data_IF_427686505510
#
_entry.id   IF_427686505510
#
_cell.length_a   1.000
_cell.length_b   1.000
_cell.length_c   1.000
_cell.angle_alpha   90.00
_cell.angle_beta   90.00
_cell.angle_gamma   90.00
#
_symmetry.space_group_name_H-M   'P 1'
#
loop_
_entity.id
_entity.type
_entity.pdbx_description
1 polymer ?
#
# COMPACT_ATOMS: atom_id res chain seq x y z
N UNK A 1 36.63 -32.09 44.11
CA UNK A 1 36.25 -31.25 42.94
C UNK A 1 36.61 -31.72 41.89
N UNK A 2 37.49 -32.71 41.22
CA UNK A 2 38.09 -33.06 40.07
C UNK A 2 36.62 -34.39 39.21
N UNK A 3 35.59 -34.81 39.92
CA UNK A 3 35.21 -35.94 39.78
C UNK A 3 33.89 -35.03 39.71
N UNK A 4 33.62 -33.69 40.37
CA UNK A 4 32.48 -32.65 40.35
C UNK A 4 32.64 -31.70 38.67
N UNK A 5 33.62 -31.72 38.51
CA UNK A 5 33.76 -30.91 37.34
C UNK A 5 33.67 -31.71 36.39
N UNK A 6 34.48 -33.35 36.45
CA UNK A 6 34.09 -34.33 35.08
C UNK A 6 32.50 -34.18 34.90
N UNK A 7 31.56 -34.00 35.96
CA UNK A 7 30.37 -34.45 35.99
C UNK A 7 29.75 -33.10 35.20
N UNK A 8 29.96 -32.33 35.69
CA UNK A 8 29.27 -31.32 35.02
C UNK A 8 29.83 -30.77 33.36
N UNK A 9 31.17 -31.17 33.12
CA UNK A 9 31.36 -31.48 31.17
C UNK A 9 30.63 -32.41 30.81
N UNK A 10 30.09 -33.58 31.47
CA UNK A 10 29.17 -34.71 30.73
C UNK A 10 27.64 -34.04 30.77
N UNK A 11 27.48 -33.57 31.56
CA UNK A 11 26.08 -32.89 32.21
C UNK A 11 26.15 -31.56 30.68
N UNK A 12 27.24 -30.75 30.76
CA UNK A 12 27.11 -29.61 29.65
C UNK A 12 27.54 -30.37 28.47
N UNK A 13 27.48 -31.37 27.81
CA UNK A 13 27.58 -32.12 26.51
C UNK A 13 26.19 -32.58 26.13
N UNK A 14 25.61 -32.80 27.11
CA UNK A 14 24.01 -32.76 26.99
C UNK A 14 23.23 -31.34 26.53
N UNK A 15 23.79 -30.77 26.93
CA UNK A 15 23.24 -28.93 26.25
C UNK A 15 23.68 -28.37 24.74
N UNK A 16 24.83 -28.90 24.21
CA UNK A 16 25.40 -28.98 22.59
C UNK A 16 24.50 -29.20 21.66
N UNK A 17 23.43 -30.15 22.08
CA UNK A 17 22.37 -30.26 20.35
C UNK A 17 22.24 -29.08 20.05
N UNK A 18 22.69 -28.73 19.65
CA UNK A 18 22.09 -27.22 18.44
C UNK A 18 22.12 -26.92 17.48
N UNK A 19 21.97 -28.02 16.31
CA UNK A 19 22.07 -28.52 15.08
C UNK A 19 21.00 -29.23 14.42
N UNK A 20 19.98 -29.38 15.22
CA UNK A 20 18.80 -30.45 15.04
C UNK A 20 17.67 -29.83 13.49
N UNK A 21 17.71 -28.50 13.87
CA UNK A 21 17.11 -27.37 13.32
C UNK A 21 17.67 -26.74 11.69
N UNK A 22 18.68 -26.97 11.48
CA UNK A 22 19.54 -27.25 10.25
C UNK A 22 18.84 -27.21 8.89
N UNK A 23 18.65 -25.97 8.55
CA UNK A 23 18.33 -25.86 6.78
C UNK A 23 19.33 -25.19 5.88
N UNK A 24 19.39 -26.43 5.06
CA UNK A 24 20.91 -26.25 4.00
C UNK A 24 19.81 -25.59 2.78
N UNK A 25 20.47 -24.04 2.64
CA UNK A 25 20.42 -23.49 1.79
C UNK A 25 20.41 -23.70 0.02
N UNK A 26 20.80 -25.41 0.03
CA UNK A 26 21.47 -26.08 -1.75
C UNK A 26 20.33 -26.78 -1.53
N UNK A 27 19.44 -27.40 -0.32
CA UNK A 27 18.13 -27.78 -0.50
C UNK A 27 16.84 -27.01 -0.25
N UNK A 28 17.19 -26.19 -0.47
CA UNK A 28 15.96 -24.83 -0.24
C UNK A 28 15.95 -24.08 -1.69
N UNK A 29 14.64 -23.87 -1.82
CA UNK A 29 13.89 -23.67 -3.17
C UNK A 29 13.41 -22.39 -2.35
N UNK A 30 14.38 -20.50 -3.05
CA UNK A 30 13.89 -19.51 -2.03
C UNK A 30 13.23 -18.94 -3.17
N UNK A 31 11.39 -18.64 -2.54
CA UNK A 31 10.52 -17.98 -3.15
C UNK A 31 10.98 -16.45 -2.41
N UNK A 32 10.72 -16.10 -4.31
CA UNK A 32 10.73 -14.35 -4.25
C UNK A 32 9.23 -13.67 -3.93
N UNK A 33 8.49 -13.91 -4.32
CA UNK A 33 7.05 -13.47 -4.59
C UNK A 33 6.71 -14.67 -4.94
N UNK A 34 4.99 -14.16 -4.04
CA UNK A 34 3.62 -14.94 -4.42
C UNK A 34 2.49 -13.91 -4.98
N UNK A 35 1.55 -14.58 -5.65
CA UNK A 35 0.27 -14.45 -6.03
C UNK A 35 -0.51 -15.19 -5.79
N UNK A 36 -1.59 -14.81 -4.50
CA UNK A 36 -2.80 -15.66 -5.10
C UNK A 36 -4.18 -15.19 -5.21
N UNK A 37 -5.24 -16.02 -6.03
CA UNK A 37 -5.91 -15.44 -6.79
C UNK A 37 -6.92 -16.81 -6.11
N UNK A 38 -8.14 -16.10 -6.22
CA UNK A 38 -9.52 -17.39 -6.00
C UNK A 38 -9.70 -17.68 -7.44
N UNK A 39 -10.32 -18.53 -7.34
CA UNK A 39 -10.42 -19.81 -8.69
C UNK A 39 -11.74 -19.28 -8.79
N UNK A 40 -12.50 -20.13 -10.40
CA UNK A 40 -13.83 -19.91 -10.86
C UNK A 40 -14.60 -20.76 -9.66
N UNK A 41 -14.22 -21.61 -9.30
CA UNK A 41 -15.53 -22.95 -8.33
C UNK A 41 -15.18 -22.01 -6.59
N UNK A 42 -14.71 -20.76 -6.39
CA UNK A 42 -14.71 -20.07 -5.70
C UNK A 42 -14.62 -20.52 -4.16
N UNK A 43 -13.89 -21.90 -4.22
CA UNK A 43 -14.30 -22.71 -3.05
C UNK A 43 -12.37 -23.24 -3.28
N UNK A 44 -11.65 -22.58 -3.95
CA UNK A 44 -10.55 -22.98 -4.27
C UNK A 44 -9.21 -21.94 -4.00
N UNK A 45 -8.80 -21.63 -4.04
CA UNK A 45 -7.47 -20.64 -4.01
C UNK A 45 -6.29 -21.22 -5.11
N UNK A 46 -5.85 -20.24 -5.78
CA UNK A 46 -4.83 -21.00 -7.07
C UNK A 46 -3.71 -20.14 -6.65
N UNK A 47 -2.44 -20.41 -6.17
CA UNK A 47 -0.89 -19.61 -5.71
C UNK A 47 -0.03 -20.17 -6.16
N UNK A 48 0.72 -18.67 -7.24
CA UNK A 48 1.66 -18.62 -8.13
C UNK A 48 2.86 -18.33 -7.61
N UNK A 49 4.23 -18.96 -7.09
CA UNK A 49 4.95 -18.65 -7.08
C UNK A 49 6.46 -18.69 -7.54
N UNK A 50 7.50 -17.70 -8.06
CA UNK A 50 8.39 -17.67 -8.70
C UNK A 50 9.60 -17.74 -7.39
N UNK A 51 10.41 -18.97 -7.62
CA UNK A 51 11.28 -19.27 -7.10
C UNK A 51 12.46 -19.19 -8.05
N UNK A 52 14.05 -18.62 -7.35
CA UNK A 52 15.15 -18.33 -7.57
C UNK A 52 15.57 -19.46 -7.34
N UNK A 53 16.10 -19.94 -9.22
CA UNK A 53 17.34 -21.22 -9.12
C UNK A 53 18.18 -21.37 -9.97
N UNK A 54 18.96 -21.83 -9.91
CA UNK A 54 20.66 -21.32 -10.24
C UNK A 54 21.27 -22.73 -11.54
N UNK A 55 21.09 -22.57 -12.58
CA UNK A 55 21.55 -23.73 -13.54
C UNK A 55 22.76 -23.04 -13.80
N UNK A 56 23.86 -23.83 -13.97
CA UNK A 56 25.02 -24.30 -14.24
C UNK A 56 25.90 -22.87 -13.76
N UNK A 57 25.11 -22.22 -12.51
CA UNK A 57 25.80 -20.95 -12.09
C UNK A 57 25.10 -19.82 -12.61
N UNK A 58 24.36 -19.84 -13.28
CA UNK A 58 23.25 -18.83 -14.06
C UNK A 58 22.45 -18.57 -13.10
N UNK A 59 22.04 -17.59 -12.56
CA UNK A 59 20.26 -17.32 -11.80
C UNK A 59 19.47 -18.09 -13.05
N UNK A 60 18.16 -18.09 -12.71
CA UNK A 60 17.10 -19.17 -13.39
C UNK A 60 15.96 -18.44 -12.72
N UNK A 61 14.59 -18.34 -13.04
CA UNK A 61 13.68 -18.03 -12.74
C UNK A 61 12.33 -19.13 -12.88
N UNK A 62 12.17 -19.95 -11.60
CA UNK A 62 11.08 -20.78 -11.75
C UNK A 62 9.65 -20.79 -11.34
N UNK A 63 8.63 -20.37 -12.64
CA UNK A 63 7.30 -20.40 -11.80
C UNK A 63 6.89 -22.03 -11.61
N UNK A 64 5.89 -21.75 -10.38
CA UNK A 64 5.55 -23.25 -9.92
C UNK A 64 4.11 -22.24 -9.60
N UNK A 65 2.94 -23.21 -9.99
CA UNK A 65 1.26 -22.90 -9.78
C UNK A 65 0.73 -24.12 -8.99
N UNK A 66 0.13 -24.39 -8.21
CA UNK A 66 -1.08 -24.95 -7.65
C UNK A 66 -2.27 -24.53 -7.11
N UNK A 67 -3.30 -25.14 -6.64
CA UNK A 67 -4.58 -25.15 -6.11
C UNK A 67 -4.87 -25.84 -5.46
N UNK A 68 -5.79 -25.28 -4.08
CA UNK A 68 -6.02 -25.86 -2.93
C UNK A 68 -6.99 -25.11 -2.17
N UNK A 69 -7.54 -25.70 -1.42
CA UNK A 69 -8.69 -25.16 -0.50
C UNK A 69 -8.16 -24.00 0.45
N UNK A 70 -6.95 -24.10 0.70
CA UNK A 70 -6.37 -23.22 1.93
C UNK A 70 -4.93 -23.04 1.26
N UNK A 71 -4.44 -21.76 1.72
CA UNK A 71 -2.69 -21.54 1.55
C UNK A 71 -1.91 -22.64 1.96
N UNK A 72 -2.44 -23.32 2.86
CA UNK A 72 -1.10 -23.95 3.04
C UNK A 72 -1.74 -25.48 2.13
N UNK A 73 -2.59 -25.60 2.28
CA UNK A 73 -2.98 -26.97 1.05
C UNK A 73 -2.52 -26.27 0.11
N UNK A 74 -2.82 -25.19 -0.82
CA UNK A 74 -1.63 -24.93 -2.06
C UNK A 74 -0.07 -25.11 -1.65
N UNK A 75 0.28 -24.60 -0.73
CA UNK A 75 1.61 -24.96 -0.36
C UNK A 75 2.23 -26.17 -0.61
N UNK A 76 1.51 -27.14 0.10
CA UNK A 76 1.48 -28.31 0.29
C UNK A 76 1.71 -29.08 -1.08
N UNK A 77 0.66 -28.37 -2.36
CA UNK A 77 0.68 -28.72 -3.33
C UNK A 77 1.98 -28.28 -4.25
N UNK A 78 2.75 -27.04 -4.10
CA UNK A 78 3.78 -26.10 -3.98
C UNK A 78 5.05 -26.91 -3.77
N UNK A 79 4.81 -28.10 -3.06
CA UNK A 79 6.29 -28.65 -2.61
C UNK A 79 6.48 -29.84 -3.11
N UNK A 80 5.26 -30.19 -3.95
CA UNK A 80 5.08 -31.73 -4.43
C UNK A 80 5.57 -31.22 -6.37
N UNK A 81 5.89 -29.90 -6.67
CA UNK A 81 5.93 -29.44 -7.95
C UNK A 81 7.74 -29.11 -7.79
N UNK A 82 8.39 -28.97 -7.03
CA UNK A 82 9.55 -28.60 -6.66
C UNK A 82 11.09 -29.62 -6.22
N UNK A 83 11.96 -29.66 -6.27
CA UNK A 83 12.92 -30.83 -6.41
C UNK A 83 13.36 -31.02 -5.04
N UNK A 84 13.50 -30.12 -4.50
CA UNK A 84 13.56 -29.66 -2.55
C UNK A 84 12.82 -28.97 -2.34
N UNK A 85 13.03 -28.31 -0.76
CA UNK A 85 12.32 -27.90 -0.22
C UNK A 85 11.73 -26.32 -0.36
N UNK A 86 10.35 -25.96 -0.65
CA UNK A 86 10.50 -24.60 -1.08
C UNK A 86 10.63 -23.77 0.36
N UNK A 87 10.75 -22.51 0.11
CA UNK A 87 11.31 -22.08 1.07
C UNK A 87 10.83 -20.32 1.43
N UNK A 88 9.41 -19.92 1.86
CA UNK A 88 8.81 -18.64 1.63
C UNK A 88 9.72 -17.31 2.71
N UNK A 89 10.68 -17.72 3.16
CA UNK A 89 11.35 -16.84 4.04
C UNK A 89 12.25 -15.95 3.50
N UNK A 90 11.99 -16.41 2.08
CA UNK A 90 12.86 -14.73 1.17
C UNK A 90 11.58 -14.11 0.02
N UNK A 91 10.54 -14.35 0.41
CA UNK A 91 9.13 -13.49 -0.11
C UNK A 91 9.32 -12.38 0.30
N UNK A 92 9.53 -11.59 -0.92
CA UNK A 92 9.51 -10.08 -0.84
C UNK A 92 8.05 -9.38 -0.70
N UNK A 93 7.05 -9.93 -1.76
CA UNK A 93 6.12 -9.41 -2.19
C UNK A 93 4.84 -10.57 -2.28
N UNK A 94 3.68 -10.08 -1.60
CA UNK A 94 2.27 -10.94 -2.54
C UNK A 94 1.35 -10.14 -2.89
N UNK A 95 0.88 -10.47 -4.35
CA UNK A 95 0.24 -10.06 -4.90
C UNK A 95 -1.09 -10.96 -4.69
N UNK A 96 -2.48 -9.82 -4.56
CA UNK A 96 -3.64 -10.47 -4.23
C UNK A 96 -4.38 -10.07 -5.50
N UNK A 97 -5.00 -11.02 -6.38
CA UNK A 97 -5.82 -10.47 -7.52
C UNK A 97 -7.39 -9.84 -6.82
N UNK A 98 -7.53 -8.98 -7.38
CA UNK A 98 -8.98 -7.58 -6.83
C UNK A 98 -9.81 -8.74 -6.52
N UNK A 99 -10.38 -10.27 -6.91
CA UNK A 99 -11.49 -11.12 -6.42
C UNK A 99 -11.27 -11.24 -5.16
N UNK A 100 -9.90 -11.84 -5.35
CA UNK A 100 -9.50 -12.34 -3.59
C UNK A 100 -9.54 -11.21 -2.64
N UNK A 101 -9.06 -9.82 -2.93
CA UNK A 101 -8.90 -8.85 -2.51
C UNK A 101 -10.39 -8.40 -1.65
N UNK A 102 -11.44 -8.77 -2.55
CA UNK A 102 -13.19 -8.07 -2.57
C UNK A 102 -13.42 -9.24 -1.66
N UNK A 103 -12.76 -10.57 -0.99
CA UNK A 103 -13.17 -11.06 -0.07
C UNK A 103 -12.70 -10.69 1.21
N UNK A 104 -12.60 -11.07 2.24
CA UNK A 104 -12.38 -11.16 3.78
C UNK A 104 -10.60 -11.52 3.59
N UNK A 105 -9.73 -10.41 3.32
CA UNK A 105 -8.14 -11.05 2.88
C UNK A 105 -7.37 -11.71 3.92
N UNK A 106 -8.16 -11.53 5.41
CA UNK A 106 -7.36 -11.65 6.66
C UNK A 106 -7.39 -13.64 6.73
N UNK A 107 -8.33 -14.41 5.99
CA UNK A 107 -8.77 -15.84 5.71
C UNK A 107 -7.98 -16.28 5.21
N UNK A 108 -7.21 -15.55 4.00
CA UNK A 108 -5.67 -15.51 3.00
C UNK A 108 -4.48 -15.55 3.80
N UNK A 109 -4.33 -14.48 4.62
CA UNK A 109 -3.08 -13.91 5.11
C UNK A 109 -2.72 -14.60 6.86
N UNK A 110 -4.08 -14.84 7.48
CA UNK A 110 -3.78 -15.85 8.65
C UNK A 110 -2.69 -16.82 8.65
N UNK A 111 -2.74 -17.35 7.69
CA UNK A 111 -1.10 -18.35 7.88
C UNK A 111 0.15 -17.85 8.09
N UNK A 112 0.51 -16.61 7.43
CA UNK A 112 1.56 -16.28 6.97
C UNK A 112 1.82 -15.25 8.92
N UNK A 113 0.82 -14.66 9.14
CA UNK A 113 1.11 -14.33 10.91
C UNK A 113 1.18 -15.51 11.71
N UNK A 114 0.81 -16.60 11.71
CA UNK A 114 0.73 -18.00 12.07
C UNK A 114 2.56 -18.95 12.68
N UNK A 115 2.88 -18.26 10.90
CA UNK A 115 3.82 -19.70 10.34
C UNK A 115 5.21 -18.49 10.79
N UNK A 116 6.51 -19.09 11.69
CA UNK A 116 7.37 -17.84 11.66
C UNK A 116 8.55 -17.92 10.71
N UNK A 117 8.77 -18.99 9.36
CA UNK A 117 9.24 -18.78 8.59
C UNK A 117 8.77 -18.12 7.32
N UNK A 118 7.35 -17.25 7.85
CA UNK A 118 6.82 -16.37 6.83
C UNK A 118 7.54 -15.15 6.91
N UNK A 119 7.67 -14.73 5.62
CA UNK A 119 8.39 -13.57 4.96
C UNK A 119 7.43 -12.29 5.61
N UNK A 120 7.08 -11.68 6.56
CA UNK A 120 6.04 -10.95 7.67
C UNK A 120 6.54 -8.90 7.01
N UNK A 121 7.53 -8.99 6.47
CA UNK A 121 8.74 -7.74 6.16
C UNK A 121 7.99 -7.45 4.14
N UNK A 122 7.42 -8.82 3.79
CA UNK A 122 7.05 -8.72 2.37
C UNK A 122 6.20 -7.73 2.26
N UNK A 123 6.71 -7.09 1.03
CA UNK A 123 5.38 -5.91 0.43
C UNK A 123 4.08 -6.54 0.29
N UNK A 124 2.89 -5.92 0.44
CA UNK A 124 1.47 -6.61 -0.29
C UNK A 124 1.01 -5.86 -1.03
N UNK A 125 0.11 -6.22 -2.20
CA UNK A 125 -0.29 -5.03 -3.57
C UNK A 125 -1.66 -6.01 -3.97
N UNK A 126 -2.25 -5.35 -4.30
CA UNK A 126 -3.36 -5.94 -5.09
C UNK A 126 -3.45 -5.72 -6.57
N UNK A 127 -4.01 -6.19 -7.65
CA UNK A 127 -3.83 -6.09 -8.55
C UNK A 127 -5.11 -6.26 -9.19
N UNK A 128 -5.16 -5.60 -10.49
CA UNK A 128 -6.78 -5.78 -11.64
C UNK A 128 -6.29 -7.00 -11.70
N UNK A 129 -7.90 -8.08 -11.89
CA UNK A 129 -7.57 -9.64 -12.50
C UNK A 129 -6.68 -10.34 -11.62
N UNK A 130 -6.33 -11.14 -12.32
CA UNK A 130 -5.06 -12.60 -12.20
C UNK A 130 -3.75 -11.62 -11.78
N UNK A 131 -3.68 -12.19 -10.57
CA UNK A 131 -2.27 -11.98 -9.65
C UNK A 131 -1.44 -12.47 -10.23
N UNK A 132 -1.56 -14.00 -10.76
CA UNK A 132 -0.49 -15.13 -10.90
C UNK A 132 -0.19 -14.15 -12.36
N UNK A 133 -0.96 -13.53 -13.27
CA UNK A 133 -0.39 -12.85 -14.42
C UNK A 133 0.55 -11.69 -14.47
N UNK A 134 1.12 -11.13 -13.46
CA UNK A 134 1.54 -10.08 -12.54
C UNK A 134 3.19 -10.55 -12.47
N UNK A 135 3.04 -12.16 -12.30
CA UNK A 135 4.61 -12.56 -11.69
C UNK A 135 5.10 -13.29 -12.75
N UNK A 136 3.63 -13.53 -14.25
CA UNK A 136 4.75 -13.81 -15.33
C UNK A 136 5.66 -13.04 -15.90
N UNK A 137 6.49 -13.70 -17.17
CA UNK A 137 7.98 -12.95 -17.03
C UNK A 137 7.92 -11.73 -18.24
N UNK A 138 8.79 -10.76 -17.57
CA UNK A 138 9.35 -10.16 -18.77
C UNK A 138 10.54 -11.44 -19.39
N UNK A 139 10.26 -12.08 -20.16
CA UNK A 139 11.31 -12.75 -20.59
C UNK A 139 12.47 -12.67 -20.93
N UNK A 140 13.23 -11.15 -21.42
CA UNK A 140 13.90 -10.98 -21.46
C UNK A 140 14.84 -10.23 -20.05
N UNK A 141 16.07 -11.51 -19.77
CA UNK A 141 17.08 -10.42 -18.97
C UNK A 141 16.94 -10.95 -17.42
N UNK A 142 16.14 -12.24 -17.18
CA UNK A 142 16.21 -13.02 -15.63
C UNK A 142 15.98 -11.85 -14.82
N UNK A 143 15.67 -10.80 -15.01
CA UNK A 143 15.11 -10.43 -14.12
C UNK A 143 13.92 -10.22 -13.11
N UNK A 144 14.23 -10.42 -11.87
CA UNK A 144 13.33 -11.32 -11.08
C UNK A 144 12.09 -10.07 -11.95
N UNK A 145 10.66 -10.02 -12.06
CA UNK A 145 9.70 -9.26 -12.14
C UNK A 145 9.23 -8.39 -10.46
N UNK A 146 9.42 -9.75 -9.67
CA UNK A 146 9.01 -8.77 -8.24
C UNK A 146 10.16 -7.94 -7.72
N UNK A 147 11.20 -8.35 -8.49
CA UNK A 147 12.12 -6.40 -8.02
C UNK A 147 11.78 -5.59 -8.98
N UNK A 148 11.21 -5.34 -9.81
CA UNK A 148 10.69 -4.56 -10.55
C UNK A 148 8.93 -3.85 -10.26
N UNK A 149 8.56 -4.81 -9.26
CA UNK A 149 7.36 -4.31 -9.29
C UNK A 149 7.56 -3.79 -7.58
N UNK A 150 8.57 -4.46 -6.83
CA UNK A 150 9.42 -3.35 -5.64
C UNK A 150 9.80 -2.49 -5.80
N UNK A 151 10.71 -2.26 -6.72
CA UNK A 151 11.42 -0.89 -6.99
C UNK A 151 9.96 -0.02 -7.29
N UNK A 152 9.25 -0.02 -8.41
CA UNK A 152 8.41 0.95 -8.65
C UNK A 152 7.23 1.33 -7.25
N UNK A 153 7.11 0.00 -5.98
CA UNK A 153 6.50 0.50 -5.24
C UNK A 153 7.29 1.26 -4.49
N UNK A 154 8.69 0.84 -4.09
CA UNK A 154 9.32 1.82 -3.59
C UNK A 154 9.59 3.30 -4.14
N UNK A 155 9.65 3.57 -5.30
CA UNK A 155 9.89 4.71 -5.79
C UNK A 155 8.60 5.51 -5.38
N UNK A 156 7.27 4.70 -5.43
CA UNK A 156 6.11 5.42 -5.59
C UNK A 156 5.01 5.83 -3.79
N UNK A 157 5.67 5.02 -3.05
CA UNK A 157 6.42 5.38 -1.40
C UNK A 157 7.51 6.46 -1.39
N UNK A 158 8.38 6.89 -2.54
CA UNK A 158 9.29 7.81 -2.10
C UNK A 158 8.10 8.97 -2.42
N UNK A 159 7.90 9.31 -3.70
CA UNK A 159 7.05 10.31 -4.41
C UNK A 159 5.73 10.60 -3.97
N UNK A 160 5.17 10.22 -2.54
CA UNK A 160 4.34 10.18 -1.95
C UNK A 160 2.66 9.96 -3.01
N UNK A 161 2.77 8.89 -3.61
CA UNK A 161 2.26 8.15 -4.49
C UNK A 161 0.93 6.87 -3.67
N UNK A 162 1.85 6.35 -3.26
CA UNK A 162 1.03 5.21 -2.06
C UNK A 162 1.31 4.88 -1.15
N UNK A 163 0.70 4.16 0.26
CA UNK A 163 1.56 4.27 1.59
C UNK A 163 2.43 3.05 1.82
N UNK A 164 3.39 3.51 2.76
CA UNK A 164 4.34 2.32 3.21
C UNK A 164 3.47 1.33 3.70
N UNK A 165 3.24 -0.08 3.36
CA UNK A 165 2.75 -0.77 3.79
C UNK A 165 3.06 -2.08 3.60
N UNK A 166 3.32 -3.39 4.64
CA UNK A 166 3.62 -4.75 4.23
C UNK A 166 2.98 -5.14 5.15
N UNK A 167 3.07 -6.89 5.28
CA UNK A 167 2.26 -8.10 5.61
C UNK A 167 2.26 -7.52 7.30
N UNK A 168 3.11 -7.39 7.84
CA UNK A 168 2.76 -7.00 9.18
C UNK A 168 2.51 -5.41 9.50
N UNK A 169 2.74 -4.67 9.14
CA UNK A 169 1.95 -3.05 9.42
C UNK A 169 0.98 -3.41 8.72
N UNK A 170 0.08 -3.82 7.65
CA UNK A 170 -1.16 -4.10 7.94
C UNK A 170 -2.21 -4.96 9.15
N UNK A 171 -1.49 -6.15 9.65
CA UNK A 171 -2.12 -6.96 10.39
C UNK A 171 -2.58 -5.95 11.95
N UNK A 172 -1.69 -5.35 12.16
CA UNK A 172 -1.85 -4.22 13.22
C UNK A 172 -3.18 -3.57 12.78
N UNK A 173 -3.07 -3.03 11.79
CA UNK A 173 -4.38 -2.00 11.38
C UNK A 173 -5.86 -2.75 11.17
N UNK A 174 -5.48 -3.82 10.66
CA UNK A 174 -6.66 -4.80 10.19
C UNK A 174 -7.77 -4.91 11.39
N UNK A 175 -6.93 -5.28 12.40
CA UNK A 175 -7.37 -5.78 13.97
C UNK A 175 -7.79 -4.40 15.24
N UNK A 176 -7.69 -3.59 14.72
CA UNK A 176 -7.48 -1.65 15.09
C UNK A 176 -8.96 -1.55 13.91
N UNK A 177 -9.76 -1.03 15.56
CA UNK A 177 -11.39 -0.97 15.19
C UNK A 177 -11.31 0.18 14.63
N UNK A 178 -11.97 0.77 13.69
CA UNK A 178 -12.58 2.10 13.67
C UNK A 178 -11.33 3.02 12.77
N UNK A 179 -10.65 1.94 12.06
CA UNK A 179 -9.96 2.18 11.44
C UNK A 179 -9.35 1.22 9.94
N UNK A 180 -8.82 1.92 8.98
CA UNK A 180 -8.62 0.98 8.10
C UNK A 180 -7.33 1.64 7.04
N UNK A 181 -7.17 0.86 5.84
CA UNK A 181 -5.73 0.70 5.56
C UNK A 181 -6.40 1.36 3.73
N UNK A 182 -5.34 1.28 3.09
CA UNK A 182 -4.93 1.52 1.96
C UNK A 182 -4.13 0.63 0.98
N UNK A 183 -3.91 0.23 -0.03
CA UNK A 183 -2.56 -1.20 -0.83
C UNK A 183 -2.16 -1.07 -2.15
N UNK A 184 -1.44 -0.96 -2.96
CA UNK A 184 -0.96 -0.13 -3.66
C UNK A 184 -1.62 -1.48 -5.12
N UNK A 185 -2.15 -0.94 -5.46
CA UNK A 185 -2.77 -1.53 -6.84
C UNK A 185 -2.10 -1.47 -7.96
N UNK A 186 -2.23 -2.91 -8.73
CA UNK A 186 -1.66 -2.66 -10.06
C UNK A 186 -2.74 -2.59 -11.00
N UNK A 187 -2.14 -2.18 -12.37
CA UNK A 187 -3.09 -3.13 -13.69
C UNK A 187 -2.65 -3.34 -14.70
N UNK A 188 -2.86 -4.58 -15.62
CA UNK A 188 -1.85 -4.79 -16.70
C UNK A 188 -2.75 -3.49 -18.11
N UNK A 189 -1.72 -3.18 -18.72
CA UNK A 189 -2.32 -2.43 -19.95
C UNK A 189 -1.15 -2.54 -20.94
N UNK A 190 -1.69 -3.20 -22.05
CA UNK A 190 -0.65 -3.46 -22.96
C UNK A 190 0.13 -4.44 -22.67
N UNK A 191 0.13 -5.52 -21.44
CA UNK A 191 1.33 -5.69 -21.29
C UNK A 191 2.38 -5.49 -20.61
N UNK A 192 2.22 -3.71 -19.76
CA UNK A 192 2.84 -3.70 -19.38
C UNK A 192 2.26 -3.28 -17.79
N UNK A 193 3.53 -3.62 -17.05
CA UNK A 193 2.82 -4.00 -15.30
C UNK A 193 2.84 -2.14 -14.71
N UNK A 194 1.38 -1.41 -14.76
CA UNK A 194 1.54 0.13 -14.14
C UNK A 194 1.09 -0.24 -12.49
N UNK A 195 1.46 0.49 -11.93
CA UNK A 195 0.97 0.68 -10.90
C UNK A 195 -0.11 1.98 -10.74
N UNK A 196 -0.91 1.98 -10.29
CA UNK A 196 -2.50 2.63 -10.33
C UNK A 196 -3.04 3.64 -9.24
N UNK A 197 -2.42 3.90 -8.26
CA UNK A 197 -2.32 4.26 -7.06
C UNK A 197 -3.03 2.98 -6.04
N UNK A 198 -4.08 3.39 -5.00
CA UNK A 198 -4.20 2.59 -4.49
C UNK A 198 -5.45 1.70 -4.30
N UNK A 199 -5.80 0.26 -3.86
CA UNK A 199 -7.16 -0.42 -3.31
C UNK A 199 -7.49 0.64 -1.79
N UNK A 200 -8.74 0.45 -1.95
CA UNK A 200 -9.16 1.21 -0.25
C UNK A 200 -9.84 0.08 0.16
N UNK A 201 -9.41 -0.23 1.71
CA UNK A 201 -10.31 -1.03 1.93
C UNK A 201 -11.07 -1.00 3.32
N UNK A 202 -12.37 -1.47 3.57
CA UNK A 202 -13.48 -1.79 4.95
C UNK A 202 -13.06 -2.97 5.39
N UNK A 203 -12.38 -2.34 6.60
CA UNK A 203 -11.55 -3.66 7.36
C UNK A 203 -11.37 -4.69 6.57
N UNK A 204 -11.40 -5.17 6.08
CA UNK A 204 -10.42 -6.73 5.47
C UNK A 204 -11.32 -6.76 4.03
N UNK A 205 -11.89 -6.23 3.57
CA UNK A 205 -12.41 -6.14 1.95
C UNK A 205 -12.01 -5.32 1.17
N UNK A 206 -11.39 -5.24 0.13
CA UNK A 206 -11.37 -3.95 -0.90
C UNK A 206 -12.73 -3.36 -1.69
N UNK A 207 -12.89 -2.57 -1.42
CA UNK A 207 -14.34 -1.56 -1.23
C UNK A 207 -14.40 -0.55 -2.79
N UNK A 208 -12.80 0.44 -2.76
CA UNK A 208 -12.72 1.07 -3.88
C UNK A 208 -11.26 1.42 -4.46
N UNK A 209 -11.24 2.39 -5.11
CA UNK A 209 -9.77 2.91 -5.07
C UNK A 209 -9.73 4.08 -5.88
N UNK A 210 -8.47 4.52 -5.72
CA UNK A 210 -7.40 6.05 -5.79
C UNK A 210 -6.67 6.12 -6.58
N UNK A 211 -6.88 6.64 -7.60
CA UNK A 211 -5.93 7.15 -8.47
C UNK A 211 -4.63 7.88 -7.83
N UNK A 212 -3.42 7.94 -9.09
CA UNK A 212 -1.99 8.57 -7.42
C UNK A 212 -2.15 10.11 -7.02
N UNK A 213 -2.85 10.33 -7.85
CA UNK A 213 -2.97 12.31 -7.35
C UNK A 213 -4.18 12.66 -6.50
N UNK A 214 -5.42 11.17 -6.11
CA UNK A 214 -5.89 11.30 -5.23
C UNK A 214 -4.90 10.14 -4.29
N UNK A 215 -4.79 9.27 -4.69
CA UNK A 215 -3.82 8.63 -2.79
C UNK A 215 -3.03 9.88 -2.42
N UNK A 216 -1.92 10.73 -3.03
CA UNK A 216 -1.03 11.76 -2.94
C UNK A 216 -1.66 12.26 -1.49
N UNK A 217 -3.04 12.89 -2.24
CA UNK A 217 -3.31 14.30 -1.17
C UNK A 217 -3.93 13.43 -0.24
N UNK A 218 -4.77 12.09 -0.41
CA UNK A 218 -5.02 11.49 0.89
C UNK A 218 -3.69 11.09 1.85
N UNK A 219 -2.26 10.77 1.61
CA UNK A 219 -1.50 10.62 2.06
C UNK A 219 -0.56 11.77 3.34
N UNK A 220 -1.00 13.00 1.99
CA UNK A 220 -0.19 14.15 2.91
C UNK A 220 -1.29 14.60 4.00
N UNK A 221 -3.30 14.26 3.59
CA UNK A 221 -4.20 14.83 4.71
C UNK A 221 -3.56 14.04 6.16
N UNK A 222 -2.95 12.65 6.00
CA UNK A 222 -2.73 11.65 7.02
C UNK A 222 -1.30 11.93 7.58
N UNK A 223 -0.44 12.82 7.32
CA UNK A 223 0.38 13.20 7.83
C UNK A 223 1.56 12.29 7.12
N UNK A 224 1.31 11.63 6.07
CA UNK A 224 2.11 10.33 5.32
C UNK A 224 2.79 10.74 4.45
N UNK A 225 3.37 12.39 4.17
CA UNK A 225 3.57 12.59 2.71
C UNK A 225 5.75 12.77 3.14
N UNK A 226 5.81 11.66 2.31
CA UNK A 226 7.72 11.53 1.73
C UNK A 226 8.13 12.45 1.31
N UNK A 227 9.44 12.13 0.51
CA UNK A 227 10.33 12.94 -0.26
C UNK A 227 9.82 14.32 -0.95
N UNK A 228 8.82 13.64 -1.95
CA UNK A 228 8.21 14.56 -3.13
C UNK A 228 6.95 14.02 -3.17
N UNK A 229 6.11 15.49 -3.37
CA UNK A 229 4.55 15.05 -3.91
C UNK A 229 4.43 16.27 -4.83
N UNK A 230 4.20 15.81 -5.64
CA UNK A 230 3.65 16.94 -7.08
C UNK A 230 2.53 16.36 -7.80
N UNK A 231 1.87 18.13 -7.83
CA UNK A 231 0.87 18.22 -8.67
C UNK A 231 0.73 18.96 -9.96
N UNK A 232 -0.24 18.09 -10.99
CA UNK A 232 0.10 18.78 -12.31
C UNK A 232 -1.59 19.53 -11.97
N UNK A 233 -2.22 21.00 -12.56
CA UNK A 233 -3.15 21.42 -12.22
C UNK A 233 -3.50 22.70 -13.22
N UNK A 234 -4.68 22.14 -13.64
CA UNK A 234 -5.07 23.69 -14.93
C UNK A 234 -5.09 25.01 -14.13
N UNK A 235 -4.54 26.18 -15.00
CA UNK A 235 -4.95 27.29 -14.18
C UNK A 235 -4.93 28.68 -15.18
N UNK A 236 -5.50 27.91 -16.54
CA UNK A 236 -6.42 28.57 -17.27
C UNK A 236 -7.04 28.00 -17.65
N UNK A 237 -8.31 29.30 -18.59
CA UNK A 237 -9.63 28.96 -18.98
C UNK A 237 -9.60 28.66 -20.40
N UNK A 238 -8.26 28.56 -20.88
CA UNK A 238 -8.19 27.97 -22.41
C UNK A 238 -9.23 26.84 -23.10
N UNK A 239 -9.70 27.43 -23.63
CA UNK A 239 -10.75 26.09 -24.31
C UNK A 239 -9.85 24.96 -24.94
N UNK A 240 -8.80 25.34 -25.57
CA UNK A 240 -8.07 24.57 -26.11
C UNK A 240 -6.81 23.69 -25.25
N UNK A 241 -6.57 22.42 -25.31
CA UNK A 241 -5.50 22.01 -24.42
C UNK A 241 -4.38 22.00 -25.14
N UNK A 242 -3.41 22.97 -24.18
CA UNK A 242 -2.69 23.91 -23.99
C UNK A 242 -1.39 23.71 -23.11
N UNK A 243 -0.15 23.23 -23.48
CA UNK A 243 0.80 22.95 -21.71
C UNK A 243 0.62 24.49 -20.99
N UNK A 244 0.49 25.45 -21.69
CA UNK A 244 0.69 26.86 -21.07
C UNK A 244 -0.70 27.12 -19.91
N UNK A 245 -1.43 26.41 -20.00
CA UNK A 245 -2.51 26.03 -19.44
C UNK A 245 -2.13 25.10 -18.08
N UNK A 246 -1.26 25.18 -17.93
CA UNK A 246 -1.20 23.87 -16.48
C UNK A 246 0.00 24.69 -15.99
N UNK A 247 0.60 24.10 -14.69
CA UNK A 247 0.93 24.59 -13.40
C UNK A 247 1.45 23.07 -12.95
N UNK A 248 2.88 22.38 -12.83
CA UNK A 248 3.43 22.11 -11.86
C UNK A 248 4.00 22.50 -10.60
N UNK A 249 3.70 21.78 -9.36
CA UNK A 249 4.15 21.85 -8.40
C UNK A 249 4.79 20.85 -7.36
N UNK A 250 5.62 21.22 -6.63
CA UNK A 250 5.49 20.29 -5.32
C UNK A 250 5.37 21.54 -3.74
N UNK A 251 4.59 20.00 -3.01
CA UNK A 251 4.23 20.40 -1.85
C UNK A 251 5.22 20.71 -0.89
N UNK A 252 5.19 21.74 0.02
CA UNK A 252 6.41 21.72 0.97
C UNK A 252 5.93 21.99 2.37
N UNK A 253 6.22 20.98 3.11
CA UNK A 253 6.29 20.71 4.33
C UNK A 253 4.62 21.23 4.89
N UNK A 254 3.80 20.30 4.65
CA UNK A 254 2.24 20.52 4.64
C UNK A 254 1.88 20.36 6.10
N UNK A 255 0.92 21.20 6.52
CA UNK A 255 0.52 21.38 7.69
C UNK A 255 -1.45 20.42 7.65
N UNK A 256 -1.37 19.15 7.19
CA UNK A 256 -2.57 18.46 7.47
C UNK A 256 -3.05 18.24 8.93
N UNK A 257 -4.51 19.01 8.98
CA UNK A 257 -5.40 17.87 10.45
C UNK A 257 -6.70 17.69 10.05
N UNK A 258 -6.91 16.53 10.58
CA UNK A 258 -8.15 16.61 10.39
C UNK A 258 -9.15 15.98 11.66
N UNK A 259 -9.95 16.57 12.33
CA UNK A 259 -10.54 17.06 13.03
C UNK A 259 -11.91 16.68 13.35
N UNK A 260 -12.78 15.74 14.52
CA UNK A 260 -13.90 15.44 14.35
C UNK A 260 -14.39 16.75 15.07
N UNK A 261 -14.94 17.73 14.96
CA UNK A 261 -15.70 19.13 15.12
C UNK A 261 -16.82 19.00 15.89
N UNK A 262 -18.03 17.78 15.02
CA UNK A 262 -18.93 17.45 15.80
C UNK A 262 -19.28 16.02 16.24
N UNK A 263 -19.26 15.52 17.07
CA UNK A 263 -19.49 14.20 17.25
C UNK A 263 -20.83 13.69 18.22
N UNK A 264 -22.18 13.68 17.58
CA UNK A 264 -23.22 13.14 17.70
C UNK A 264 -23.67 12.29 16.88
N UNK A 265 -24.38 10.90 17.63
CA UNK A 265 -24.90 9.67 16.58
C UNK A 265 -26.13 10.31 15.58
N UNK A 266 -25.67 9.89 14.63
CA UNK A 266 -26.38 10.71 12.95
C UNK A 266 -25.82 12.24 12.66
N UNK A 267 -24.98 12.66 12.97
CA UNK A 267 -24.66 14.23 12.81
C UNK A 267 -23.00 14.34 13.78
N UNK A 268 -22.55 13.44 12.73
CA UNK A 268 -20.81 13.91 12.45
C UNK A 268 -20.37 14.61 11.68
N UNK A 269 -19.58 15.24 12.27
CA UNK A 269 -18.72 16.72 11.31
C UNK A 269 -17.03 16.37 11.76
N UNK A 270 -16.69 16.75 10.26
CA UNK A 270 -15.01 16.90 9.99
C UNK A 270 -14.53 17.51 9.59
N UNK A 271 -13.51 18.45 10.00
CA UNK A 271 -13.07 18.84 9.40
C UNK A 271 -11.75 18.88 8.66
N UNK A 272 -11.42 18.82 7.04
CA UNK A 272 -10.27 18.80 6.68
C UNK A 272 -9.64 19.95 6.48
N UNK A 273 -8.44 19.96 6.90
CA UNK A 273 -7.44 21.05 6.63
C UNK A 273 -6.01 21.02 6.16
N UNK A 274 -5.85 21.79 4.88
CA UNK A 274 -4.56 21.60 4.33
C UNK A 274 -3.85 23.11 4.18
N UNK A 275 -2.61 23.27 4.99
CA UNK A 275 -2.12 24.33 4.69
C UNK A 275 -0.24 24.26 4.20
N UNK A 276 0.09 24.44 3.38
CA UNK A 276 0.96 24.29 2.58
C UNK A 276 1.73 25.38 2.14
N UNK A 277 3.10 25.60 1.89
CA UNK A 277 3.72 25.86 0.88
C UNK A 277 4.05 25.22 -0.25
N UNK A 278 4.59 25.55 -1.43
CA UNK A 278 4.27 24.85 -2.62
C UNK A 278 5.61 25.76 -3.62
N UNK A 279 6.09 24.78 -4.14
CA UNK A 279 7.42 25.53 -5.11
C UNK A 279 6.97 24.91 -6.56
N UNK A 280 6.86 25.92 -7.64
CA UNK A 280 6.55 25.88 -9.18
C UNK A 280 7.99 25.08 -9.58
N UNK A 281 7.55 24.06 -10.29
CA UNK A 281 8.17 23.28 -11.24
C UNK A 281 8.45 23.26 -12.94
N UNK A 282 7.22 23.89 -12.95
CA UNK A 282 6.68 24.18 -14.34
C UNK A 282 5.43 25.22 -14.17
N UNK A 283 5.32 26.54 -15.10
CA UNK A 283 4.65 27.22 -15.80
C UNK A 283 5.26 28.18 -16.68
N UNK A 284 5.14 27.19 -17.92
CA UNK A 284 5.22 28.12 -19.11
C UNK A 284 5.27 29.81 -19.48
N UNK A 285 4.12 30.18 -19.00
CA UNK A 285 3.69 31.43 -19.43
C UNK A 285 4.94 32.14 -18.36
N UNK A 286 5.22 32.12 -17.59
CA UNK A 286 6.64 32.32 -17.03
C UNK A 286 5.99 33.45 -16.59
N UNK A 287 5.31 34.01 -16.14
CA UNK A 287 5.03 35.41 -14.83
C UNK A 287 4.68 35.73 -13.47
N UNK A 288 5.82 34.60 -13.06
CA UNK A 288 5.87 34.66 -11.49
C UNK A 288 6.90 35.80 -10.87
N UNK A 289 7.10 36.43 -11.45
CA UNK A 289 7.53 37.78 -11.04
C UNK A 289 6.66 38.72 -10.86
N UNK A 290 5.57 38.55 -11.13
CA UNK A 290 4.30 39.04 -11.39
C UNK A 290 3.35 38.74 -9.71
N UNK A 291 3.37 39.88 -8.87
CA UNK A 291 2.70 39.09 -7.47
C UNK A 291 1.61 39.38 -8.03
N UNK A 292 0.96 39.96 -8.31
CA UNK A 292 -0.81 40.44 -8.77
C UNK A 292 -1.06 38.19 -9.28
N UNK A 293 -0.16 37.76 -10.15
CA UNK A 293 -0.33 37.25 -10.96
C UNK A 293 -0.30 35.50 -10.04
N UNK A 294 0.71 35.76 -8.98
CA UNK A 294 1.13 34.86 -8.47
C UNK A 294 0.33 34.76 -7.09
N UNK A 295 -0.63 35.68 -6.85
CA UNK A 295 -2.29 35.73 -5.78
C UNK A 295 -2.78 35.37 -6.18
N UNK A 296 -3.00 35.53 -8.15
CA UNK A 296 -4.37 34.79 -9.03
C UNK A 296 -4.09 33.11 -8.82
N UNK A 297 -2.76 32.55 -9.00
CA UNK A 297 -2.55 31.07 -9.14
C UNK A 297 -2.66 30.81 -7.55
N UNK A 298 -2.25 31.47 -6.53
CA UNK A 298 -2.38 30.59 -5.17
C UNK A 298 -3.57 30.78 -4.60
N UNK A 299 -4.88 31.63 -5.37
CA UNK A 299 -6.18 31.45 -5.43
C UNK A 299 -7.01 30.39 -6.00
N UNK A 300 -6.43 30.06 -7.20
CA UNK A 300 -6.61 29.27 -8.19
C UNK A 300 -5.95 27.63 -8.00
N UNK A 301 -5.15 27.29 -7.56
CA UNK A 301 -4.66 26.09 -7.02
C UNK A 301 -5.26 25.80 -5.50
N UNK A 302 -5.60 26.90 -4.95
CA UNK A 302 -5.95 25.76 -3.18
C UNK A 302 -7.35 26.04 -4.12
N UNK A 303 -8.30 26.60 -4.64
CA UNK A 303 -9.62 25.92 -5.18
C UNK A 303 -9.46 24.87 -5.94
N UNK A 304 -8.78 24.29 -6.53
CA UNK A 304 -8.85 22.83 -7.16
C UNK A 304 -8.67 22.29 -6.33
N UNK A 305 -7.53 22.49 -5.75
CA UNK A 305 -6.75 21.18 -4.44
C UNK A 305 -7.99 21.10 -3.80
N UNK A 306 -8.97 22.27 -3.18
CA UNK A 306 -10.46 21.89 -2.40
C UNK A 306 -11.15 21.39 -3.53
N UNK A 307 -11.12 21.67 -4.15
CA UNK A 307 -12.06 20.71 -4.93
C UNK A 307 -11.82 19.32 -5.14
N UNK A 308 -10.56 19.20 -5.37
CA UNK A 308 -9.87 17.33 -5.64
C UNK A 308 -10.21 16.98 -3.90
N UNK A 309 -9.51 17.26 -2.53
CA UNK A 309 -10.37 16.92 -1.98
C UNK A 309 -11.30 16.62 -1.91
N UNK A 310 -12.57 17.24 -1.70
CA UNK A 310 -13.92 17.00 -1.32
C UNK A 310 -14.20 15.58 -2.30
N UNK A 311 -13.85 15.41 -3.85
CA UNK A 311 -14.21 14.51 -4.35
C UNK A 311 -13.35 13.23 -4.22
N UNK A 312 -12.47 13.32 -3.80
CA UNK A 312 -11.61 12.40 -3.31
C UNK A 312 -11.92 11.54 -2.00
N UNK A 313 -12.35 12.41 -1.15
CA UNK A 313 -13.04 12.24 0.01
C UNK A 313 -14.22 11.84 0.02
N UNK A 314 -15.10 11.88 -0.70
CA UNK A 314 -16.38 11.14 -1.07
C UNK A 314 -15.97 10.30 -1.76
N UNK A 315 -14.83 10.02 -2.32
CA UNK A 315 -14.58 8.49 -3.25
C UNK A 315 -14.38 7.73 -1.98
N UNK A 316 -13.72 7.74 -0.97
CA UNK A 316 -12.99 7.18 0.33
C UNK A 316 -14.24 6.99 0.90
N UNK A 317 -15.53 8.02 1.45
CA UNK A 317 -16.76 7.52 2.11
C UNK A 317 -17.60 6.67 1.42
N UNK A 318 -17.46 6.79 0.09
CA UNK A 318 -18.09 5.27 -1.23
C UNK A 318 -17.81 4.25 -0.62
N UNK A 319 -16.77 4.14 -0.93
CA UNK A 319 -15.89 2.80 -0.74
C UNK A 319 -15.83 2.59 1.23
N UNK A 320 -16.69 2.94 2.00
CA UNK A 320 -16.78 2.94 3.45
C UNK A 320 -15.29 2.43 4.11
N UNK A 321 -14.37 3.79 3.97
CA UNK A 321 -13.07 3.27 4.14
C UNK A 321 -12.16 4.11 4.83
N UNK A 322 -12.24 4.16 6.18
CA UNK A 322 -11.91 4.59 7.37
C UNK A 322 -10.80 5.14 7.21
N UNK A 323 -10.14 5.27 6.43
CA UNK A 323 -8.31 5.81 6.20
C UNK A 323 -7.89 6.67 7.23
N UNK A 324 -8.88 7.58 7.98
CA UNK A 324 -8.23 8.55 8.42
C UNK A 324 -8.42 7.91 9.88
N UNK A 325 -8.94 7.26 10.32
CA UNK A 325 -8.80 6.77 11.95
C UNK A 325 -9.67 7.13 12.45
N UNK A 326 -11.10 7.56 12.04
CA UNK A 326 -12.29 8.78 13.12
C UNK A 326 -12.63 8.07 13.93
N UNK A 327 -12.91 6.57 13.48
CA UNK A 327 -13.59 5.83 14.43
C UNK A 327 -12.68 4.85 15.59
N UNK A 328 -11.70 5.03 15.11
CA UNK A 328 -10.28 5.18 16.46
C UNK A 328 -10.25 6.35 17.42
N UNK A 329 -10.73 7.27 16.70
CA UNK A 329 -10.12 8.49 17.73
C UNK A 329 -11.56 8.94 18.39
N UNK A 330 -13.00 8.35 17.86
CA UNK A 330 -13.78 8.12 18.89
C UNK A 330 -14.06 7.13 19.88
N UNK A 331 -13.35 6.06 19.52
CA UNK A 331 -12.88 5.10 20.57
C UNK A 331 -12.65 5.79 21.58
N UNK A 332 -11.32 6.35 21.29
CA UNK A 332 -9.90 7.07 22.30
C UNK A 332 -10.59 8.08 23.12
N UNK A 333 -10.97 9.24 22.68
CA UNK A 333 -11.65 10.18 22.94
C UNK A 333 -13.29 10.42 23.03
N UNK A 334 -13.82 9.66 22.13
CA UNK A 334 -15.49 10.21 22.97
C UNK A 334 -16.36 8.42 22.70
N UNK A 335 -15.65 7.97 23.58
CA UNK A 335 -16.24 6.30 24.08
C UNK A 335 -17.83 6.26 24.17
N UNK A 336 -18.58 6.80 25.16
CA UNK A 336 -19.89 7.46 25.16
C UNK A 336 -20.56 7.67 23.81
N UNK A 337 -20.08 8.38 23.32
CA UNK A 337 -20.52 8.46 21.65
C UNK A 337 -20.66 7.35 20.60
N UNK A 338 -19.07 7.00 20.19
CA UNK A 338 -19.09 5.76 19.85
C UNK A 338 -19.89 4.44 20.18
N UNK A 339 -20.06 3.99 21.87
CA UNK A 339 -21.00 3.47 22.09
C UNK A 339 -22.73 3.05 21.51
N UNK A 340 -23.13 4.31 21.20
CA UNK A 340 -24.08 4.47 20.93
C UNK A 340 -24.57 4.47 18.89
N UNK A 341 -23.64 3.98 18.42
CA UNK A 341 -23.66 4.17 16.85
C UNK A 341 -22.92 2.77 16.06
N UNK A 342 -23.48 2.57 14.96
CA UNK A 342 -22.81 1.45 14.66
C UNK A 342 -21.80 2.16 13.16
N UNK A 343 -20.51 2.22 13.55
CA UNK A 343 -19.67 3.20 12.69
C UNK A 343 -19.55 2.68 11.38
N UNK A 344 -20.11 1.73 11.26
CA UNK A 344 -20.08 0.90 9.77
C UNK A 344 -21.07 1.70 8.97
N UNK A 345 -22.35 1.65 9.87
CA UNK A 345 -23.25 2.79 9.13
C UNK A 345 -23.33 4.27 9.08
N UNK A 346 -22.39 4.73 9.84
CA UNK A 346 -22.46 5.85 10.42
C UNK A 346 -21.26 6.92 9.94
N UNK A 347 -20.44 6.12 9.17
CA UNK A 347 -19.20 6.66 8.51
C UNK A 347 -19.48 7.19 7.40
N UNK A 348 -20.39 6.74 6.06
CA UNK A 348 -21.06 6.91 4.86
C UNK A 348 -21.91 7.77 4.89
N UNK A 349 -22.28 8.46 6.14
CA UNK A 349 -22.86 9.81 6.22
C UNK A 349 -22.66 10.97 6.62
N UNK A 350 -21.25 10.92 7.55
CA UNK A 350 -20.53 11.98 7.85
C UNK A 350 -20.58 13.03 7.01
N UNK A 351 -20.55 14.32 7.66
CA UNK A 351 -20.03 15.56 6.60
C UNK A 351 -18.81 16.28 6.90
N UNK A 352 -18.22 16.05 5.77
CA UNK A 352 -16.92 16.65 5.70
C UNK A 352 -16.40 17.59 4.78
N UNK A 353 -16.44 18.51 5.73
CA UNK A 353 -15.84 20.18 5.35
C UNK A 353 -14.19 20.51 4.84
N UNK A 354 -14.12 20.59 4.00
CA UNK A 354 -12.42 20.40 3.31
C UNK A 354 -12.06 21.74 2.79
N UNK A 355 -10.81 22.20 3.42
CA UNK A 355 -10.14 23.03 3.26
C UNK A 355 -9.07 23.90 3.09
N UNK A 356 -8.45 23.53 1.51
CA UNK A 356 -7.04 23.69 1.14
C UNK A 356 -6.59 25.33 1.35
N UNK A 357 -5.47 25.55 1.83
CA UNK A 357 -4.63 26.66 1.24
C UNK A 357 -3.26 26.78 1.06
N UNK A 358 -3.05 27.06 -0.15
CA UNK A 358 -1.45 26.34 -0.96
C UNK A 358 -0.98 28.46 -0.98
N UNK A 359 0.68 28.70 -1.15
CA UNK A 359 0.99 29.76 -1.31
C UNK A 359 2.79 29.29 -1.88
N UNK A 360 2.41 29.57 -2.83
CA UNK A 360 4.06 29.45 -3.86
C UNK A 360 5.26 30.96 -2.99
N UNK A 361 5.94 30.12 -2.77
CA UNK A 361 7.18 30.46 -2.15
C UNK A 361 8.35 30.18 -2.84
N UNK A 362 8.68 29.55 -4.31
CA UNK A 362 9.80 29.48 -5.16
C UNK A 362 9.47 28.79 -6.22
N UNK A 363 10.00 29.34 -7.14
CA UNK A 363 9.61 29.46 -8.79
C UNK A 363 10.71 28.96 -9.65
N UNK A 364 11.76 27.94 -9.03
CA UNK A 364 12.67 27.52 -9.65
C UNK A 364 13.85 28.67 -9.71
N UNK A 365 15.09 28.57 -10.71
CA UNK A 365 16.11 29.18 -11.12
C UNK A 365 15.67 30.11 -11.71
N UNK A 366 14.27 30.34 -12.13
CA UNK A 366 14.26 31.45 -13.08
C UNK A 366 12.95 32.49 -12.23
N UNK A 367 13.95 33.45 -11.71
CA UNK A 367 13.08 34.65 -10.85
C UNK A 367 12.67 35.67 -11.42
#
# INVERSE_FOLDING_TARGET
>A
MKKLILLILVVAQVFVTGCWDQRLLKKSRLVYSSAFDLTEDKDKIRGTAVIRDFKEGVPTNLEVMATGHTIRDVRIHLDKKVSDNFEPSKNRIFLLGETLAKEDIYDFLDIFYRDPNSSVSSKIAVTKGDAGTYLMPLMENNVLISEYIIESISSAESTTEIPKANLQTICTIMFDEGRDFMLPLFKNVNQEILLDGTALFDQRRMTGELNYTESTLMLIMMNQKSKVARFVTKVSSGKEPNIQNYITFNVLKPKANVEIIKAEPGNIHVNLTLKSNINIVEYPPNHLFNEKEVKRLNKIISKNMTKRLENTVKKVQVANSDIFGLGRELIAFKPKVWEKMDWKEEYPNITFHSNVELKIVGTGIIN
#
